data_IF_050620563140
#
_entry.id   IF_050620563140
#
_cell.length_a   1.000
_cell.length_b   1.000
_cell.length_c   1.000
_cell.angle_alpha   90.00
_cell.angle_beta   90.00
_cell.angle_gamma   90.00
#
_symmetry.space_group_name_H-M   'P 1'
#
loop_
_entity.id
_entity.type
_entity.pdbx_description
1 polymer ?
#
# COMPACT_ATOMS: atom_id res chain seq x y z
N UNK A 1 31.58 -15.48 -56.78
CA UNK A 1 30.34 -15.44 -56.42
C UNK A 1 29.88 -15.76 -54.70
N UNK A 2 29.69 -14.60 -53.60
CA UNK A 2 29.66 -14.53 -52.95
C UNK A 2 28.34 -14.44 -52.22
N UNK A 3 27.64 -15.28 -52.00
CA UNK A 3 26.14 -14.90 -51.23
C UNK A 3 26.36 -14.14 -49.95
N UNK A 4 25.40 -13.37 -50.05
CA UNK A 4 25.40 -12.08 -48.75
C UNK A 4 24.11 -13.09 -48.04
N UNK A 5 24.22 -13.72 -46.74
CA UNK A 5 23.36 -13.81 -46.32
C UNK A 5 22.55 -12.70 -45.67
N UNK A 6 21.55 -12.52 -45.25
CA UNK A 6 20.72 -10.92 -44.56
C UNK A 6 20.15 -11.33 -43.33
N UNK A 7 20.56 -10.94 -42.91
CA UNK A 7 20.04 -11.37 -40.97
C UNK A 7 18.79 -9.88 -40.89
N UNK A 8 17.64 -10.88 -40.89
CA UNK A 8 16.63 -10.15 -40.90
C UNK A 8 16.53 -10.09 -39.23
N UNK A 9 16.55 -8.67 -38.61
CA UNK A 9 16.13 -8.79 -37.20
C UNK A 9 14.76 -8.45 -37.23
N UNK A 10 14.42 -9.85 -35.91
CA UNK A 10 12.74 -10.09 -35.91
C UNK A 10 12.40 -8.76 -34.96
N UNK A 11 12.05 -7.67 -35.34
CA UNK A 11 11.19 -6.55 -34.53
C UNK A 11 9.95 -7.46 -33.69
N UNK A 12 10.44 -7.84 -32.13
CA UNK A 12 9.22 -7.91 -31.58
C UNK A 12 8.10 -7.02 -31.68
N UNK A 13 6.87 -7.30 -31.74
CA UNK A 13 5.89 -6.49 -32.00
C UNK A 13 6.08 -5.86 -30.27
N UNK A 14 5.38 -4.59 -29.88
CA UNK A 14 4.85 -4.30 -28.63
C UNK A 14 3.93 -5.43 -27.93
N UNK A 15 4.40 -5.89 -26.73
CA UNK A 15 3.26 -6.99 -26.16
C UNK A 15 2.33 -5.83 -25.68
N UNK A 16 0.96 -6.64 -25.74
CA UNK A 16 -0.11 -5.94 -25.12
C UNK A 16 -0.34 -5.40 -23.81
N UNK A 17 -0.30 -4.54 -23.42
CA UNK A 17 -0.43 -3.81 -22.04
C UNK A 17 -0.76 -4.88 -20.45
N UNK A 18 0.09 -5.37 -19.77
CA UNK A 18 -0.67 -6.15 -19.28
C UNK A 18 -2.16 -5.65 -18.18
N UNK A 19 -3.11 -6.97 -18.58
CA UNK A 19 -4.37 -7.06 -17.66
C UNK A 19 -4.09 -6.79 -16.30
N UNK A 20 -4.96 -5.60 -15.78
CA UNK A 20 -4.76 -5.67 -14.35
C UNK A 20 -5.76 -6.21 -13.29
N UNK A 21 -6.43 -7.09 -14.34
CA UNK A 21 -7.69 -7.88 -13.76
C UNK A 21 -7.17 -9.33 -13.22
N UNK A 22 -7.07 -9.44 -11.89
CA UNK A 22 -6.72 -10.58 -11.70
C UNK A 22 -7.38 -11.10 -9.88
N UNK A 23 -7.32 -12.18 -9.42
CA UNK A 23 -8.04 -12.54 -8.22
C UNK A 23 -7.63 -13.80 -7.38
N UNK A 24 -6.77 -13.76 -6.40
CA UNK A 24 -6.17 -14.86 -5.39
C UNK A 24 -7.21 -14.99 -4.59
N UNK A 25 -6.92 -16.49 -3.94
CA UNK A 25 -7.61 -16.60 -2.53
C UNK A 25 -6.57 -17.56 -1.82
N UNK A 26 -6.80 -17.76 -0.38
CA UNK A 26 -6.74 -18.61 0.59
C UNK A 26 -7.78 -18.83 1.91
N UNK A 27 -7.73 -20.07 2.17
CA UNK A 27 -8.22 -20.16 3.01
C UNK A 27 -7.80 -19.62 4.61
N UNK A 28 -8.91 -19.42 5.33
CA UNK A 28 -9.02 -18.68 6.75
C UNK A 28 -10.01 -18.71 7.14
N UNK A 29 -9.94 -20.07 8.57
CA UNK A 29 -10.19 -20.34 9.59
C UNK A 29 -11.93 -21.10 8.65
N UNK A 30 -12.68 -20.87 8.63
CA UNK A 30 -14.08 -21.49 7.84
C UNK A 30 -14.43 -21.14 6.60
N UNK A 31 -13.95 -19.88 6.27
CA UNK A 31 -13.93 -18.82 4.95
C UNK A 31 -12.92 -19.02 3.90
N UNK A 32 -12.73 -18.01 3.55
CA UNK A 32 -11.66 -17.38 2.50
C UNK A 32 -11.37 -16.19 2.11
N UNK A 33 -10.15 -15.86 2.79
CA UNK A 33 -10.01 -14.52 2.28
C UNK A 33 -9.59 -14.14 0.49
N UNK A 34 -10.30 -13.49 -0.08
CA UNK A 34 -10.40 -13.32 -1.69
C UNK A 34 -10.14 -11.84 -1.73
N UNK A 35 -9.10 -11.80 -2.59
CA UNK A 35 -8.00 -10.20 -3.01
C UNK A 35 -8.23 -10.11 -4.57
N UNK A 36 -9.10 -9.05 -5.12
CA UNK A 36 -8.97 -8.89 -6.56
C UNK A 36 -8.26 -7.34 -6.91
N UNK A 37 -8.05 -7.28 -7.88
CA UNK A 37 -7.08 -6.44 -8.80
C UNK A 37 -8.25 -5.91 -9.61
N UNK A 38 -7.65 -4.57 -10.39
CA UNK A 38 -8.55 -4.16 -11.32
C UNK A 38 -7.58 -3.13 -12.47
N UNK A 39 -7.79 -3.25 -13.78
CA UNK A 39 -7.39 -2.24 -14.46
C UNK A 39 -7.59 -0.66 -14.20
N UNK A 40 -9.27 -0.47 -13.62
CA UNK A 40 -9.09 0.76 -13.41
C UNK A 40 -8.43 1.25 -12.66
N UNK A 41 -7.59 0.51 -11.32
CA UNK A 41 -6.49 1.01 -10.67
C UNK A 41 -5.54 0.63 -11.12
N UNK A 42 -4.73 0.16 -12.01
CA UNK A 42 -3.54 -0.01 -12.56
C UNK A 42 -3.24 -1.66 -11.66
N UNK A 43 -3.92 -2.28 -11.21
CA UNK A 43 -3.87 -3.64 -10.64
C UNK A 43 -3.86 -3.51 -9.42
N UNK A 44 -4.29 -2.41 -8.44
CA UNK A 44 -3.87 -2.30 -7.57
C UNK A 44 -5.19 -3.09 -6.81
N UNK A 45 -5.18 -3.45 -5.49
CA UNK A 45 -5.92 -4.37 -4.61
C UNK A 45 -6.97 -3.36 -4.45
N UNK A 46 -8.38 -3.46 -5.05
CA UNK A 46 -9.63 -2.94 -5.14
C UNK A 46 -10.52 -3.62 -3.94
N UNK A 47 -10.41 -5.20 -3.94
CA UNK A 47 -11.34 -5.73 -2.74
C UNK A 47 -10.41 -6.60 -2.38
N UNK A 48 -10.89 -6.88 -0.88
CA UNK A 48 -10.55 -7.97 0.22
C UNK A 48 -11.45 -8.45 0.65
N UNK A 49 -12.36 -9.52 0.66
CA UNK A 49 -13.56 -9.95 1.19
C UNK A 49 -12.53 -11.22 2.24
N UNK A 50 -13.57 -11.40 3.70
CA UNK A 50 -13.40 -12.55 3.99
C UNK A 50 -15.23 -12.69 4.43
N UNK A 51 -15.44 -14.29 4.86
CA UNK A 51 -16.66 -14.21 5.34
C UNK A 51 -17.65 -13.35 4.71
N UNK A 52 -17.50 -13.23 3.54
CA UNK A 52 -18.40 -12.64 2.70
C UNK A 52 -18.86 -11.15 3.20
N UNK A 53 -17.66 -10.32 3.97
CA UNK A 53 -17.89 -8.95 4.08
C UNK A 53 -16.93 -8.26 3.34
N UNK A 54 -16.52 -7.55 3.10
CA UNK A 54 -15.67 -6.73 1.98
C UNK A 54 -14.91 -5.80 2.60
N UNK A 55 -13.92 -5.59 2.89
CA UNK A 55 -12.77 -4.80 3.88
C UNK A 55 -12.31 -3.23 3.11
N UNK A 56 -13.10 -3.11 1.85
CA UNK A 56 -11.78 -1.83 1.05
C UNK A 56 -13.10 -1.34 0.77
N UNK A 57 -13.03 -0.45 0.47
CA UNK A 57 -13.81 0.94 0.00
C UNK A 57 -12.47 1.40 -1.15
N UNK A 58 -13.45 1.13 -2.27
CA UNK A 58 -12.38 1.36 -3.82
C UNK A 58 -13.38 2.63 -4.19
N UNK A 59 -14.21 3.28 -3.44
CA UNK A 59 -15.00 4.55 -4.70
C UNK A 59 -14.40 5.10 -5.69
N UNK A 60 -12.69 5.75 -5.34
CA UNK A 60 -12.08 6.56 -6.00
C UNK A 60 -10.61 6.03 -6.18
N UNK A 61 -10.09 6.77 -7.17
CA UNK A 61 -8.65 6.24 -7.17
C UNK A 61 -7.85 6.50 -5.88
N UNK A 62 -8.02 7.63 -4.99
CA UNK A 62 -7.04 7.59 -3.41
C UNK A 62 -7.21 6.18 -2.30
N UNK A 63 -8.86 5.46 -2.59
CA UNK A 63 -9.28 4.35 -1.72
C UNK A 63 -8.86 3.07 -2.41
N UNK A 64 -8.19 2.57 -1.86
CA UNK A 64 -7.75 1.32 -1.97
C UNK A 64 -6.87 0.77 -0.55
N UNK A 65 -6.63 -0.66 -1.27
CA UNK A 65 -5.50 -1.36 -0.14
C UNK A 65 -3.82 -1.24 -1.21
N UNK A 66 -3.71 0.38 -0.66
CA UNK A 66 -2.49 0.44 -1.42
C UNK A 66 -1.23 0.95 -1.52
N UNK A 67 -0.37 1.43 -1.93
CA UNK A 67 0.54 2.31 -1.33
C UNK A 67 0.82 3.19 -2.18
N UNK A 68 1.36 4.07 -1.25
CA UNK A 68 2.09 5.51 -1.61
C UNK A 68 3.24 6.13 -1.08
N UNK A 69 4.46 7.25 -1.98
CA UNK A 69 4.96 7.71 -1.05
C UNK A 69 5.06 9.42 -1.20
N UNK A 70 5.87 9.89 -0.74
CA UNK A 70 5.34 11.38 -0.20
C UNK A 70 6.80 12.13 -0.03
N UNK A 71 7.67 13.05 -1.00
CA UNK A 71 8.53 13.22 -0.55
C UNK A 71 8.56 14.99 -0.24
N UNK A 72 9.62 15.72 0.27
CA UNK A 72 9.85 17.05 -0.10
C UNK A 72 10.34 17.38 -1.18
N UNK A 73 10.63 18.72 -1.27
CA UNK A 73 11.67 19.27 -1.96
C UNK A 73 12.82 20.04 -1.78
N UNK A 74 13.81 19.55 -1.99
CA UNK A 74 15.19 19.37 -1.40
C UNK A 74 15.70 20.50 -1.40
N UNK A 75 15.16 21.52 -2.75
CA UNK A 75 15.63 22.74 -2.94
C UNK A 75 14.73 23.86 -2.07
N UNK A 76 13.60 23.26 -1.61
CA UNK A 76 12.98 24.57 -0.56
C UNK A 76 13.06 23.78 0.85
N UNK A 77 13.59 22.51 1.48
CA UNK A 77 12.77 21.63 2.35
C UNK A 77 11.53 21.61 2.71
N UNK A 78 10.41 22.40 1.92
CA UNK A 78 9.30 21.93 2.21
C UNK A 78 8.48 20.64 1.73
N UNK A 79 8.41 20.25 3.10
CA UNK A 79 7.20 19.28 2.87
C UNK A 79 5.46 19.49 3.03
N UNK A 80 4.78 18.80 2.38
CA UNK A 80 3.45 18.63 2.65
C UNK A 80 3.40 17.35 2.09
N UNK A 81 2.56 16.36 2.52
CA UNK A 81 2.90 15.02 2.31
C UNK A 81 2.19 14.48 0.84
N UNK A 82 0.87 15.58 0.00
CA UNK A 82 0.30 15.60 -0.95
C UNK A 82 1.05 16.30 -1.89
N UNK A 83 1.79 17.29 -1.71
CA UNK A 83 2.09 17.76 -2.89
C UNK A 83 3.40 17.56 -3.69
N UNK A 84 4.42 16.21 -3.35
CA UNK A 84 5.00 15.45 -4.30
C UNK A 84 5.16 13.78 -3.67
N UNK A 85 3.84 13.20 -4.16
CA UNK A 85 3.27 11.92 -3.33
C UNK A 85 2.86 11.18 -4.81
N UNK A 86 3.51 10.66 -4.89
CA UNK A 86 3.30 9.47 -6.36
C UNK A 86 2.83 8.20 -5.61
N UNK A 87 1.61 7.72 -5.97
CA UNK A 87 0.68 6.91 -5.69
C UNK A 87 0.37 5.62 -6.73
N UNK A 88 0.21 4.55 -5.98
CA UNK A 88 0.00 3.27 -6.79
C UNK A 88 -1.22 3.46 -7.92
N UNK A 89 -2.80 3.48 -7.42
CA UNK A 89 -3.64 3.67 -8.35
C UNK A 89 -4.07 4.61 -8.74
N UNK A 90 -3.56 5.66 -9.05
CA UNK A 90 -3.79 6.98 -10.10
C UNK A 90 -4.13 7.85 -9.13
N UNK A 91 -4.13 9.18 -9.98
CA UNK A 91 -4.15 10.87 -9.71
C UNK A 91 -5.54 10.85 -9.12
N UNK A 92 -5.77 11.70 -7.90
CA UNK A 92 -6.95 12.50 -7.27
C UNK A 92 -7.52 12.96 -8.74
N UNK A 93 -7.25 13.53 -9.67
CA UNK A 93 -7.89 14.09 -10.75
C UNK A 93 -8.74 12.75 -11.61
N UNK A 94 -8.30 11.49 -11.92
CA UNK A 94 -9.02 10.34 -12.11
C UNK A 94 -10.19 10.14 -11.64
N UNK A 95 -10.63 10.85 -10.29
CA UNK A 95 -11.90 11.16 -9.52
C UNK A 95 -12.52 9.03 -9.14
N UNK A 96 -13.51 8.52 -9.97
CA UNK A 96 -14.02 7.52 -9.89
C UNK A 96 -14.33 6.92 -11.38
N UNK A 97 -13.58 7.56 -12.21
CA UNK A 97 -13.24 7.11 -13.62
C UNK A 97 -13.20 5.53 -13.76
N UNK A 98 -13.07 5.29 -14.76
CA UNK A 98 -12.85 4.02 -15.24
C UNK A 98 -11.04 3.64 -15.91
N UNK A 99 -10.64 4.96 -16.06
CA UNK A 99 -9.09 4.76 -16.52
C UNK A 99 -8.39 5.56 -15.21
N UNK A 100 -6.85 4.91 -14.83
CA UNK A 100 -6.24 5.67 -13.99
C UNK A 100 -4.92 6.35 -14.57
N UNK A 101 -4.23 7.22 -13.95
CA UNK A 101 -3.27 7.93 -14.27
C UNK A 101 -1.90 7.29 -14.43
N UNK A 102 -1.54 6.27 -13.35
CA UNK A 102 -1.10 5.17 -13.28
C UNK A 102 -0.88 4.00 -14.29
N UNK A 103 0.16 3.25 -14.23
CA UNK A 103 1.13 2.67 -15.65
C UNK A 103 0.95 1.27 -15.07
N UNK A 104 0.40 0.11 -15.18
CA UNK A 104 0.85 -1.57 -15.12
C UNK A 104 1.53 -1.76 -15.91
N UNK A 105 2.84 -2.34 -15.14
CA UNK A 105 4.01 -2.60 -15.69
C UNK A 105 3.82 -4.01 -16.11
N UNK A 106 3.83 -4.89 -14.85
CA UNK A 106 3.22 -6.23 -14.69
C UNK A 106 2.62 -6.64 -13.68
N UNK A 107 1.45 -7.68 -13.71
CA UNK A 107 0.51 -8.49 -13.06
C UNK A 107 0.99 -10.12 -13.24
N UNK A 108 0.70 -10.96 -12.19
CA UNK A 108 0.67 -12.15 -11.98
C UNK A 108 0.66 -12.46 -10.90
N UNK A 109 -0.88 -13.27 -11.19
CA UNK A 109 -2.02 -14.01 -9.74
C UNK A 109 -1.77 -15.49 -10.31
N UNK A 110 -1.31 -16.17 -9.38
CA UNK A 110 -1.68 -17.81 -8.94
C UNK A 110 -1.68 -18.45 -7.69
N UNK A 111 -3.06 -18.87 -7.78
CA UNK A 111 -3.08 -19.80 -6.57
C UNK A 111 -3.58 -18.35 -5.25
N UNK A 112 -2.49 -18.44 -4.19
CA UNK A 112 -2.93 -17.27 -3.00
C UNK A 112 -1.60 -16.37 -3.49
N UNK A 113 -1.13 -16.11 -4.37
CA UNK A 113 -0.04 -15.53 -4.59
C UNK A 113 0.24 -14.31 -6.07
N UNK A 114 -0.09 -13.41 -5.75
CA UNK A 114 0.13 -11.75 -6.32
C UNK A 114 1.37 -10.86 -6.42
N UNK A 115 2.41 -10.84 -7.73
CA UNK A 115 3.07 -9.92 -7.74
C UNK A 115 2.55 -8.96 -9.17
N UNK A 116 2.58 -7.36 -8.70
CA UNK A 116 2.30 -6.17 -9.17
C UNK A 116 3.81 -5.60 -9.36
N UNK A 117 4.12 -4.64 -10.33
CA UNK A 117 4.61 -3.47 -10.83
C UNK A 117 4.31 -2.65 -11.58
N UNK A 118 4.27 -1.40 -11.11
CA UNK A 118 3.18 -0.16 -11.11
C UNK A 118 4.11 1.56 -11.39
N UNK A 119 4.19 1.64 -12.18
CA UNK A 119 4.67 3.41 -12.83
C UNK A 119 3.80 3.98 -11.69
N UNK A 120 3.82 4.76 -10.78
CA UNK A 120 2.85 5.68 -10.07
C UNK A 120 2.53 6.97 -10.49
N UNK A 121 1.55 6.95 -10.43
CA UNK A 121 0.97 8.72 -10.69
C UNK A 121 0.43 9.31 -9.59
N UNK A 122 1.25 10.84 -9.98
CA UNK A 122 1.10 11.90 -8.78
C UNK A 122 -0.44 12.12 -8.07
N UNK A 123 -0.64 12.26 -7.03
CA UNK A 123 -1.36 11.94 -6.49
C UNK A 123 -2.78 13.85 -6.50
N UNK A 124 -1.78 15.13 -7.13
CA UNK A 124 -2.02 16.23 -7.84
C UNK A 124 -1.64 16.41 -8.99
N UNK A 125 -2.44 16.40 -9.49
CA UNK A 125 -2.36 17.03 -11.18
C UNK A 125 -1.23 18.28 -11.61
N UNK A 126 -0.85 18.50 -11.74
CA UNK A 126 0.43 19.85 -12.21
C UNK A 126 -0.47 21.01 -12.02
N UNK A 127 -0.65 22.07 -11.15
CA UNK A 127 -1.15 23.21 -10.83
C UNK A 127 -2.43 23.05 -9.69
N UNK A 128 -2.81 21.97 -9.33
CA UNK A 128 -3.72 22.10 -8.15
C UNK A 128 -2.82 22.03 -6.87
N UNK A 129 -3.37 22.00 -6.06
CA UNK A 129 -3.54 22.52 -4.71
C UNK A 129 -4.01 21.35 -3.68
N UNK A 130 -3.41 21.10 -2.26
CA UNK A 130 -3.70 20.64 -1.61
C UNK A 130 -3.49 21.63 0.07
N UNK A 131 -4.64 21.94 0.79
CA UNK A 131 -4.63 22.88 2.16
C UNK A 131 -3.63 24.43 1.57
N UNK A 132 -3.91 24.48 0.18
CA UNK A 132 -3.19 25.83 -0.31
C UNK A 132 -2.03 25.86 -0.84
N UNK A 133 -1.04 24.72 -0.94
CA UNK A 133 0.19 24.31 -1.06
C UNK A 133 0.20 23.84 -2.37
N UNK A 134 0.78 24.30 -3.35
CA UNK A 134 0.72 24.04 -5.06
C UNK A 134 1.84 22.16 -5.03
N UNK A 135 1.32 21.96 -6.21
CA UNK A 135 1.67 20.13 -6.34
C UNK A 135 2.85 20.85 -7.00
N UNK A 136 4.15 20.07 -6.81
CA UNK A 136 5.43 20.22 -7.00
C UNK A 136 5.73 19.30 -8.09
N UNK A 137 5.21 18.63 -9.04
CA UNK A 137 5.07 17.98 -10.03
C UNK A 137 4.85 18.36 -11.27
N UNK A 138 5.79 18.39 -11.89
CA UNK A 138 5.02 18.83 -13.72
C UNK A 138 4.69 18.30 -14.77
N UNK A 139 4.18 16.90 -14.14
CA UNK A 139 3.46 15.93 -14.80
C UNK A 139 2.49 14.68 -14.23
N UNK A 140 1.61 14.47 -14.21
CA UNK A 140 1.03 13.11 -13.83
C UNK A 140 1.68 11.99 -13.19
N UNK A 141 2.42 11.64 -14.36
CA UNK A 141 2.75 9.97 -14.35
C UNK A 141 4.11 10.59 -13.71
N UNK A 142 4.42 9.85 -12.78
CA UNK A 142 5.92 10.19 -12.43
C UNK A 142 7.27 8.54 -12.41
N UNK A 143 8.55 9.12 -12.42
CA UNK A 143 9.46 8.03 -13.04
C UNK A 143 9.41 7.07 -11.47
N UNK A 144 8.88 7.20 -10.50
CA UNK A 144 8.64 6.13 -9.37
C UNK A 144 7.69 4.80 -9.82
N UNK A 145 8.05 3.98 -9.40
CA UNK A 145 7.81 2.59 -9.74
C UNK A 145 7.57 1.97 -7.86
N UNK A 146 6.36 1.31 -8.03
CA UNK A 146 6.10 0.40 -6.96
C UNK A 146 5.68 -1.21 -7.22
N UNK A 147 6.52 -1.85 -6.51
CA UNK A 147 6.62 -3.35 -6.65
C UNK A 147 5.60 -4.13 -5.36
N UNK A 148 4.75 -4.91 -5.48
CA UNK A 148 4.17 -5.92 -4.62
C UNK A 148 4.53 -7.44 -4.59
N UNK A 149 4.28 -7.86 -3.62
CA UNK A 149 4.30 -9.27 -3.75
C UNK A 149 3.80 -9.44 -2.29
N UNK A 150 2.32 -10.28 -2.61
CA UNK A 150 1.14 -10.35 -1.92
C UNK A 150 1.27 -11.84 -1.40
N UNK A 151 1.08 -12.45 -0.40
CA UNK A 151 0.64 -13.74 -0.24
C UNK A 151 -0.53 -14.05 0.84
N UNK A 152 -1.34 -14.98 0.72
CA UNK A 152 -2.08 -14.87 1.60
C UNK A 152 -1.96 -16.30 2.13
N UNK A 153 -1.80 -16.53 3.60
CA UNK A 153 -1.72 -17.36 4.59
C UNK A 153 0.45 -16.77 4.78
N UNK A 154 0.16 -17.46 5.76
CA UNK A 154 2.01 -16.71 6.32
C UNK A 154 2.08 -17.99 7.45
N UNK A 155 3.13 -18.94 6.92
CA UNK A 155 3.46 -20.28 7.71
C UNK A 155 2.23 -20.89 8.00
N UNK A 156 1.92 -21.01 9.70
CA UNK A 156 0.49 -21.57 9.99
C UNK A 156 -0.81 -20.55 10.20
N UNK A 157 -0.20 -19.38 10.00
CA UNK A 157 -1.33 -18.42 9.99
C UNK A 157 -2.01 -17.57 8.83
N UNK A 158 -3.50 -18.52 8.81
CA UNK A 158 -3.87 -18.52 7.44
C UNK A 158 -4.68 -17.33 7.92
N UNK A 159 -5.11 -16.55 8.57
CA UNK A 159 -5.65 -15.32 8.68
C UNK A 159 -4.93 -14.14 8.34
N UNK A 160 -3.72 -14.45 8.16
CA UNK A 160 -2.52 -13.40 7.89
C UNK A 160 -2.15 -13.26 6.00
N UNK A 161 -2.12 -12.11 5.73
CA UNK A 161 -1.61 -11.95 4.23
C UNK A 161 0.33 -10.95 4.43
N UNK A 162 0.82 -11.67 3.68
CA UNK A 162 2.42 -11.53 3.65
C UNK A 162 2.45 -10.62 2.57
N UNK A 163 2.93 -9.19 2.23
CA UNK A 163 3.58 -7.77 1.85
C UNK A 163 5.01 -7.35 1.80
N UNK A 164 5.04 -8.03 0.33
CA UNK A 164 6.60 -7.45 0.53
C UNK A 164 6.72 -6.10 -0.51
N UNK A 165 7.09 -4.76 0.00
CA UNK A 165 6.82 -3.58 -1.01
C UNK A 165 8.04 -3.00 -1.23
N UNK A 166 8.29 -2.60 -2.66
CA UNK A 166 9.49 -2.01 -3.10
C UNK A 166 9.20 -0.96 -3.57
N UNK A 167 9.43 0.28 -2.86
CA UNK A 167 9.50 1.44 -3.80
C UNK A 167 10.87 1.78 -4.45
N UNK A 168 11.03 2.19 -5.80
CA UNK A 168 11.84 2.49 -6.85
C UNK A 168 11.56 4.23 -6.96
N UNK A 169 12.92 4.85 -5.86
CA UNK A 169 12.85 6.09 -6.23
C UNK A 169 14.23 6.73 -7.51
N UNK A 170 13.75 7.55 -8.47
CA UNK A 170 14.19 7.81 -9.50
C UNK A 170 15.44 8.32 -9.28
N UNK A 171 17.01 8.15 -10.16
CA UNK A 171 17.67 8.66 -9.92
C UNK A 171 18.50 10.46 -10.28
N UNK A 172 17.37 11.05 -10.83
CA UNK A 172 17.10 11.80 -11.66
C UNK A 172 16.61 13.05 -10.03
N UNK A 173 15.95 12.50 -9.05
CA UNK A 173 15.15 13.36 -7.99
C UNK A 173 16.11 13.18 -6.75
N UNK A 174 16.38 14.84 -6.05
CA UNK A 174 16.89 14.58 -4.72
C UNK A 174 15.73 15.20 -3.52
N UNK A 175 15.40 14.34 -2.54
CA UNK A 175 14.68 14.87 -2.04
C UNK A 175 16.19 14.53 -0.09
N UNK A 176 15.21 15.18 0.55
CA UNK A 176 16.05 15.15 2.43
C UNK A 176 15.11 14.08 2.93
N UNK A 177 13.76 14.56 2.66
CA UNK A 177 12.63 13.78 3.48
C UNK A 177 11.86 13.15 2.57
N UNK A 178 11.51 11.69 3.12
CA UNK A 178 10.35 11.03 2.48
C UNK A 178 9.62 10.19 3.64
N UNK A 179 8.52 10.08 3.13
CA UNK A 179 7.20 9.52 4.03
C UNK A 179 6.90 8.34 2.82
N UNK A 180 7.10 6.61 3.75
CA UNK A 180 6.78 5.47 2.44
C UNK A 180 5.21 5.28 3.19
N UNK A 181 3.91 5.43 3.05
CA UNK A 181 2.85 4.77 3.18
C UNK A 181 2.91 3.17 2.60
N UNK A 182 3.94 2.15 3.36
CA UNK A 182 4.04 1.16 2.57
C UNK A 182 2.85 0.22 2.35
N UNK A 183 1.64 0.46 3.12
CA UNK A 183 0.47 0.22 2.80
C UNK A 183 -0.67 0.94 3.73
N UNK A 184 -1.81 0.89 2.94
CA UNK A 184 -2.36 2.04 3.32
C UNK A 184 -3.96 1.32 2.96
N UNK A 185 -4.83 0.65 4.15
CA UNK A 185 -6.20 0.40 3.76
C UNK A 185 -7.69 1.38 4.28
N UNK A 186 -8.37 2.22 2.63
CA UNK A 186 -9.23 2.65 2.78
C UNK A 186 -10.83 1.38 3.13
N UNK A 187 -11.07 1.47 4.24
CA UNK A 187 -12.09 0.63 4.55
C UNK A 187 -13.42 0.67 4.77
N UNK A 188 -14.62 0.39 4.63
CA UNK A 188 -16.13 0.83 4.31
C UNK A 188 -16.53 1.49 6.32
N UNK A 189 -17.82 2.58 6.66
CA UNK A 189 -17.25 3.42 7.67
C UNK A 189 -18.28 1.95 8.67
N UNK A 190 -18.67 1.01 8.48
CA UNK A 190 -19.07 0.05 10.08
C UNK A 190 -17.91 -0.80 10.36
N UNK A 191 -16.57 -0.41 9.76
CA UNK A 191 -15.51 -0.64 10.54
C UNK A 191 -14.94 0.64 11.54
N UNK A 192 -15.54 0.56 12.41
CA UNK A 192 -16.19 2.01 13.27
C UNK A 192 -15.98 1.93 14.26
N UNK A 193 -15.02 0.66 15.05
CA UNK A 193 -14.04 0.45 16.47
C UNK A 193 -12.32 0.61 15.94
N UNK A 194 -11.71 1.51 16.66
CA UNK A 194 -10.22 1.10 16.45
C UNK A 194 -9.30 1.00 17.51
N UNK A 195 -8.14 0.48 17.77
CA UNK A 195 -7.69 -0.57 18.20
C UNK A 195 -6.41 -0.24 17.79
N UNK A 196 -5.58 -0.50 19.53
CA UNK A 196 -4.19 -0.75 18.74
C UNK A 196 -3.93 -1.78 19.63
N UNK A 197 -2.68 -2.75 18.90
CA UNK A 197 -2.41 -4.34 19.55
C UNK A 197 -1.12 -3.45 20.30
N UNK A 198 -0.84 -4.52 21.83
CA UNK A 198 -0.12 -4.09 22.83
C UNK A 198 0.85 -5.07 22.80
N UNK A 199 2.02 -5.19 22.44
CA UNK A 199 2.91 -6.20 22.18
C UNK A 199 3.38 -7.12 23.61
N UNK A 200 3.80 -6.21 24.37
CA UNK A 200 3.87 -6.71 25.85
C UNK A 200 2.51 -7.48 26.47
N UNK A 201 1.32 -7.48 26.43
CA UNK A 201 0.68 -8.06 26.81
C UNK A 201 -0.22 -8.80 26.27
N UNK A 202 -0.12 -8.95 24.89
CA UNK A 202 -0.79 -9.43 23.87
C UNK A 202 -2.38 -8.63 23.20
N UNK A 203 -2.78 -7.79 24.44
CA UNK A 203 -4.23 -7.71 24.02
C UNK A 203 -4.84 -6.17 22.86
N UNK A 204 -5.66 -5.80 22.74
CA UNK A 204 -5.76 -4.63 22.00
C UNK A 204 -6.19 -4.00 22.66
N UNK A 205 -6.10 -2.38 23.25
CA UNK A 205 -6.30 -1.57 23.63
C UNK A 205 -7.40 -0.63 22.69
N UNK A 206 -8.47 0.11 23.25
CA UNK A 206 -9.18 1.08 22.56
C UNK A 206 -8.32 2.18 22.13
N UNK A 207 -8.43 2.99 20.86
CA UNK A 207 -8.40 4.33 20.33
C UNK A 207 -9.12 4.78 20.29
N UNK A 208 -9.14 6.12 19.84
CA UNK A 208 -10.59 7.06 19.52
C UNK A 208 -9.84 6.97 17.63
N UNK A 209 -11.07 7.59 17.14
CA UNK A 209 -11.19 7.72 16.04
C UNK A 209 -10.38 8.38 14.18
N UNK A 210 -9.27 9.39 15.80
CA UNK A 210 -7.93 9.94 14.92
C UNK A 210 -8.84 11.10 14.77
N UNK A 211 -8.22 12.05 13.90
CA UNK A 211 -6.70 11.37 13.00
C UNK A 211 -5.72 11.06 14.18
N UNK A 212 -4.87 10.09 13.86
CA UNK A 212 -3.36 10.13 14.48
C UNK A 212 -3.20 8.92 14.33
N UNK A 213 -1.59 8.94 14.81
CA UNK A 213 -0.60 7.63 14.49
C UNK A 213 0.50 7.64 15.72
N UNK A 214 0.57 6.54 16.29
CA UNK A 214 1.20 5.82 17.08
C UNK A 214 2.62 4.56 16.79
N UNK A 215 2.92 4.17 17.58
CA UNK A 215 3.80 3.13 17.35
C UNK A 215 3.51 1.20 17.57
N UNK A 216 1.68 1.61 18.15
CA UNK A 216 1.84 -0.22 18.07
C UNK A 216 0.98 -0.37 16.45
N UNK A 217 1.02 -1.99 16.16
CA UNK A 217 0.05 -2.31 14.95
C UNK A 217 -1.40 -1.76 15.44
N UNK A 218 -2.17 -1.42 14.59
CA UNK A 218 -3.53 -0.91 14.06
C UNK A 218 -4.10 -1.70 13.95
N UNK A 219 -5.55 -2.06 14.43
CA UNK A 219 -6.90 -2.25 14.00
C UNK A 219 -8.23 -2.02 14.00
N UNK A 220 -8.78 -2.03 13.01
CA UNK A 220 -9.81 -1.63 12.76
C UNK A 220 -11.01 -2.84 12.70
N UNK A 221 -12.30 -2.67 12.95
CA UNK A 221 -12.91 -3.53 13.55
C UNK A 221 -14.54 -2.66 13.19
N UNK A 222 -15.60 -4.15 13.29
CA UNK A 222 -17.20 -3.82 13.42
C UNK A 222 -17.25 -3.42 14.75
N UNK A 223 -18.45 -2.95 15.22
CA UNK A 223 -18.96 -2.86 16.25
C UNK A 223 -18.56 -4.14 16.88
N UNK A 224 -19.36 -5.35 16.54
CA UNK A 224 -19.36 -6.53 17.26
C UNK A 224 -18.16 -7.40 17.08
N UNK A 225 -16.65 -7.09 16.60
CA UNK A 225 -15.91 -7.51 16.14
C UNK A 225 -15.65 -8.72 15.98
N UNK A 226 -16.37 -9.08 14.49
CA UNK A 226 -17.32 -10.33 14.35
C UNK A 226 -16.52 -10.25 12.44
N UNK A 227 -15.69 -8.58 12.53
CA UNK A 227 -14.92 -8.57 11.55
C UNK A 227 -13.76 -7.26 11.77
N UNK A 228 -12.44 -7.73 11.28
CA UNK A 228 -11.47 -6.88 11.42
C UNK A 228 -10.49 -6.88 10.65
N UNK A 229 -9.56 -5.91 10.63
CA UNK A 229 -8.56 -5.98 9.65
C UNK A 229 -7.25 -5.53 10.80
N UNK A 230 -6.09 -5.82 10.64
CA UNK A 230 -4.95 -5.37 11.49
C UNK A 230 -3.80 -5.06 10.53
N UNK A 231 -2.65 -4.48 10.79
CA UNK A 231 -1.23 -4.33 9.93
C UNK A 231 -0.64 -4.07 11.00
N UNK A 232 1.22 -5.02 10.50
CA UNK A 232 2.14 -4.95 11.48
C UNK A 232 3.14 -5.32 10.09
N UNK A 233 4.10 -4.28 10.94
CA UNK A 233 5.65 -4.56 9.98
C UNK A 233 6.76 -5.05 11.39
N UNK A 234 7.54 -6.32 11.03
CA UNK A 234 8.61 -5.96 11.74
C UNK A 234 9.54 -4.92 11.92
N UNK A 235 10.29 -4.64 13.15
CA UNK A 235 10.93 -3.71 13.26
C UNK A 235 12.09 -3.72 12.07
N UNK A 236 12.17 -2.93 10.25
CA UNK A 236 13.24 -2.86 9.99
C UNK A 236 14.19 -1.55 10.92
N UNK A 237 14.92 -2.27 10.92
CA UNK A 237 16.16 -1.10 11.15
C UNK A 237 16.71 -0.56 9.79
N UNK A 238 16.43 -0.26 9.05
CA UNK A 238 17.14 0.15 8.17
C UNK A 238 17.78 1.63 8.55
N UNK A 239 19.02 1.59 8.13
CA UNK A 239 19.82 2.97 8.60
C UNK A 239 18.92 3.85 8.26
N UNK A 240 18.60 4.51 9.42
CA UNK A 240 18.66 6.13 8.65
C UNK A 240 16.79 5.94 8.81
N UNK A 241 15.79 5.13 8.88
CA UNK A 241 14.87 4.87 8.89
C UNK A 241 13.98 4.84 10.29
N UNK A 242 13.04 6.08 10.91
CA UNK A 242 12.47 5.53 11.67
C UNK A 242 11.82 4.27 12.15
N UNK A 243 10.95 4.11 13.26
CA UNK A 243 10.40 2.87 13.35
C UNK A 243 9.11 2.86 12.40
N UNK A 244 8.16 1.62 12.21
CA UNK A 244 6.93 1.85 11.67
C UNK A 244 5.90 2.82 12.59
N UNK A 245 5.36 3.91 12.18
CA UNK A 245 4.13 4.28 12.39
C UNK A 245 3.01 3.86 11.92
N UNK A 246 1.55 3.88 12.66
CA UNK A 246 0.58 3.12 12.64
C UNK A 246 -0.28 4.35 12.83
N UNK A 247 -0.96 4.70 11.94
CA UNK A 247 -2.09 5.49 11.42
C UNK A 247 -3.25 4.90 11.61
N UNK A 248 -4.50 5.71 12.12
CA UNK A 248 -6.15 6.00 12.07
C UNK A 248 -6.74 7.28 11.98
N UNK A 249 -7.46 7.42 10.82
CA UNK A 249 -8.62 7.65 10.60
C UNK A 249 -10.02 7.68 10.09
N UNK A 250 -10.82 8.53 10.29
CA UNK A 250 -11.99 8.38 10.17
C UNK A 250 -12.55 9.71 9.70
N UNK A 251 -12.66 9.33 8.09
CA UNK A 251 -13.47 10.52 6.93
C UNK A 251 -14.94 10.48 7.18
N UNK A 252 -15.46 11.41 7.84
CA UNK A 252 -16.74 11.51 7.98
C UNK A 252 -17.70 12.26 6.96
N UNK A 253 -17.40 12.59 5.89
CA UNK A 253 -17.92 13.62 5.04
C UNK A 253 -18.02 12.54 3.94
N UNK A 254 -17.01 11.72 3.73
CA UNK A 254 -16.19 10.61 2.84
C UNK A 254 -17.17 9.16 3.07
N UNK A 255 -17.60 8.91 4.19
CA UNK A 255 -18.01 8.22 4.99
C UNK A 255 -17.13 6.79 5.29
N UNK A 256 -15.95 6.87 4.94
CA UNK A 256 -14.69 6.31 5.17
C UNK A 256 -13.52 6.25 6.26
N UNK A 257 -13.23 5.02 6.79
CA UNK A 257 -12.12 5.13 7.52
C UNK A 257 -10.68 4.34 7.20
N UNK A 258 -9.88 4.52 7.82
CA UNK A 258 -8.34 4.55 7.14
C UNK A 258 -7.39 4.06 8.38
N UNK A 259 -6.49 3.34 8.28
CA UNK A 259 -5.42 2.55 8.37
C UNK A 259 -4.59 2.70 7.59
N UNK A 260 -2.74 2.95 8.14
CA UNK A 260 -1.88 2.84 7.30
C UNK A 260 -0.67 2.22 8.26
N UNK A 261 0.29 2.36 7.48
CA UNK A 261 1.75 1.93 8.01
C UNK A 261 2.77 2.50 7.53
N UNK A 262 3.07 3.43 8.32
CA UNK A 262 4.25 4.24 7.29
C UNK A 262 5.32 4.36 7.84
N UNK A 263 6.55 4.50 7.00
CA UNK A 263 8.10 4.38 7.20
C UNK A 263 8.18 5.99 6.89
N UNK A 264 9.30 6.47 7.51
CA UNK A 264 9.89 7.95 7.25
C UNK A 264 11.40 7.87 7.57
N UNK A 265 12.03 8.68 6.26
CA UNK A 265 13.35 8.44 6.67
C UNK A 265 13.29 10.08 6.23
N UNK A 266 14.65 10.10 7.07
CA UNK A 266 14.95 12.09 6.89
C UNK A 266 16.68 11.91 6.47
N UNK A 267 17.59 12.36 5.54
CA UNK A 267 18.95 12.37 5.25
C UNK A 267 19.30 13.75 4.48
N UNK A 268 20.03 14.89 5.27
CA UNK A 268 20.61 15.75 4.93
C UNK A 268 21.44 15.74 3.25
N UNK A 269 21.73 14.65 3.27
CA UNK A 269 22.94 14.45 1.93
C UNK A 269 22.19 14.13 0.99
N UNK A 270 20.52 14.03 1.18
CA UNK A 270 19.91 13.07 0.18
C UNK A 270 19.23 11.88 0.48
N UNK A 271 17.65 11.61 0.29
CA UNK A 271 17.86 10.23 0.29
C UNK A 271 17.57 9.12 -1.36
N UNK A 272 18.74 7.98 -0.60
CA UNK A 272 19.14 7.05 -1.76
C UNK A 272 18.14 6.96 -2.91
N UNK A 273 18.69 7.05 -4.45
CA UNK A 273 17.70 6.34 -5.03
C UNK A 273 17.80 5.29 -5.64
N UNK A 274 17.25 4.29 -6.31
CA UNK A 274 16.49 2.79 -5.96
C UNK A 274 15.59 2.76 -4.91
N UNK A 275 15.77 1.23 -4.64
CA UNK A 275 15.26 0.66 -3.93
C UNK A 275 15.02 1.17 -2.22
N UNK A 276 13.73 1.03 -2.27
CA UNK A 276 13.46 0.88 -0.20
C UNK A 276 12.55 -0.05 0.02
N UNK A 277 12.50 -0.92 0.57
CA UNK A 277 11.56 -2.19 0.90
C UNK A 277 11.45 -2.37 2.16
N UNK A 278 10.28 -2.92 1.89
CA UNK A 278 9.42 -2.82 3.36
C UNK A 278 8.68 -4.36 3.63
N UNK A 279 8.39 -4.65 4.20
CA UNK A 279 7.57 -6.34 5.06
C UNK A 279 6.66 -5.62 6.24
N UNK A 280 5.55 -6.16 5.43
CA UNK A 280 4.23 -5.76 6.07
C UNK A 280 3.63 -7.53 6.43
N UNK A 281 2.78 -7.40 7.11
CA UNK A 281 1.56 -8.51 7.56
C UNK A 281 0.38 -7.76 7.73
N UNK A 282 -0.68 -8.31 7.02
CA UNK A 282 -2.26 -7.72 7.15
C UNK A 282 -2.85 -9.24 7.67
N UNK A 283 -3.49 -8.79 8.83
CA UNK A 283 -4.27 -9.92 9.55
C UNK A 283 -5.81 -9.40 9.24
N UNK A 284 -6.80 -10.37 8.90
CA UNK A 284 -8.01 -10.77 8.53
C UNK A 284 -9.00 -11.33 9.40
N UNK A 285 -9.76 -11.20 9.84
CA UNK A 285 -11.12 -12.49 10.69
C UNK A 285 -11.88 -11.30 11.65
N UNK A 286 -12.08 -12.21 12.70
CA UNK A 286 -12.77 -11.68 14.08
C UNK A 286 -11.67 -11.06 14.48
N UNK A 287 -12.15 -10.10 15.16
CA UNK A 287 -10.93 -9.50 15.71
C UNK A 287 -10.03 -9.85 16.95
N UNK A 288 -10.74 -11.42 17.25
CA UNK A 288 -9.99 -12.26 17.97
C UNK A 288 -9.16 -13.21 17.14
N UNK A 289 -9.37 -13.35 15.77
CA UNK A 289 -8.35 -13.87 15.00
C UNK A 289 -7.43 -13.13 14.78
N UNK A 290 -7.60 -11.76 14.31
CA UNK A 290 -6.86 -10.83 14.23
C UNK A 290 -5.30 -10.02 15.26
N UNK A 291 -6.14 -10.48 16.45
CA UNK A 291 -5.47 -10.21 17.84
C UNK A 291 -4.44 -11.49 18.00
N UNK A 292 -5.10 -12.45 17.69
CA UNK A 292 -4.36 -13.90 17.60
C UNK A 292 -3.26 -13.85 16.84
N UNK A 293 -3.20 -13.55 15.62
CA UNK A 293 -2.55 -13.38 14.19
C UNK A 293 -1.36 -11.98 14.45
N UNK A 294 -1.69 -11.40 15.40
CA UNK A 294 -0.88 -9.79 15.52
C UNK A 294 -0.03 -10.74 16.85
N UNK A 295 -0.57 -11.03 17.29
CA UNK A 295 0.34 -12.09 19.17
C UNK A 295 1.58 -12.85 18.01
N UNK A 296 1.51 -13.58 17.48
CA UNK A 296 2.19 -14.89 16.79
C UNK A 296 3.22 -14.26 15.63
N UNK A 297 2.63 -13.01 15.31
CA UNK A 297 3.56 -12.39 14.39
C UNK A 297 4.95 -11.78 15.35
N UNK A 298 4.40 -10.93 15.95
CA UNK A 298 5.24 -10.34 17.00
C UNK A 298 5.96 -11.15 18.32
N UNK A 299 5.48 -12.51 18.36
CA UNK A 299 6.59 -13.00 18.95
C UNK A 299 7.47 -13.88 18.21
N UNK A 300 7.00 -14.39 17.16
CA UNK A 300 8.02 -14.84 15.96
C UNK A 300 9.46 -13.48 15.66
N UNK A 301 8.88 -12.72 15.67
CA UNK A 301 9.75 -11.30 15.05
C UNK A 301 10.67 -10.68 16.25
N UNK A 302 10.01 -11.12 17.44
CA UNK A 302 11.15 -10.72 18.59
C UNK A 302 12.02 -11.67 19.02
N UNK A 303 12.27 -12.56 18.42
CA UNK A 303 13.34 -13.50 19.04
C UNK A 303 14.75 -12.78 18.03
N UNK A 304 14.64 -11.98 17.43
CA UNK A 304 15.93 -12.09 16.89
C UNK A 304 16.65 -10.79 17.17
#
# INVERSE_FOLDING_TARGET
MALAAGCQASGDAPSAPPSGNASIRGKAGSSEIVITTTDRLAGAIHSLTWGGKEFIDSHDHGRQLQSAASFDQASSKQFWAECYNPTEAGSRADETGEKTSSKLLRLRAEGAELKTTTQMAFWLAPGEKSAGRPALNERVLSEHIVSKHVHIGYKKLAHVIEYEVTFTVPKDERHTYAQFEALTGYMPPEFDTFWKFLPTTGKLDALDDGPGEQEHPVVLADTDGTHAMGVFSPDQTLRGYEKAGYGRFRFKAEKVVKWNCVFRVQNGEGIPAGEHRFRLFVAVGTREDVRQSLAALVAEFAVR
#
